data_IF_157778005578
#
_entry.id   IF_157778005578
#
_cell.length_a   1.000
_cell.length_b   1.000
_cell.length_c   1.000
_cell.angle_alpha   90.00
_cell.angle_beta   90.00
_cell.angle_gamma   90.00
#
_symmetry.space_group_name_H-M   'P 1'
#
loop_
_entity.id
_entity.type
_entity.pdbx_description
1 polymer ?
#
# COMPACT_ATOMS: atom_id res chain seq x y z
N UNK A 1 20.47 -4.55 -30.01
CA UNK A 1 20.25 -4.01 -28.17
C UNK A 1 19.10 -4.78 -27.96
N UNK A 2 20.09 -6.33 -27.22
CA UNK A 2 19.46 -7.45 -26.53
C UNK A 2 18.14 -6.95 -25.35
N UNK A 3 16.92 -7.78 -25.13
CA UNK A 3 15.79 -7.81 -24.73
C UNK A 3 16.38 -7.24 -23.54
N UNK A 4 17.31 -7.74 -22.71
CA UNK A 4 17.45 -6.93 -21.23
C UNK A 4 17.75 -5.42 -21.27
N UNK A 5 18.43 -4.70 -22.52
CA UNK A 5 18.50 -3.41 -22.31
C UNK A 5 17.28 -2.71 -22.00
N UNK A 6 15.84 -3.36 -22.73
CA UNK A 6 15.00 -2.74 -23.01
C UNK A 6 13.69 -2.60 -21.57
N UNK A 7 14.35 -4.38 -21.05
CA UNK A 7 13.24 -4.58 -19.78
C UNK A 7 13.52 -3.95 -18.57
N UNK A 8 15.23 -3.03 -18.55
CA UNK A 8 15.73 -2.36 -17.20
C UNK A 8 15.10 -1.42 -16.99
N UNK A 9 15.16 -0.30 -17.77
CA UNK A 9 14.78 1.01 -17.65
C UNK A 9 12.92 0.72 -17.34
N UNK A 10 12.10 -0.17 -17.58
CA UNK A 10 10.96 -0.46 -17.73
C UNK A 10 10.24 -1.14 -16.06
N UNK A 11 11.51 -2.06 -15.79
CA UNK A 11 11.10 -2.43 -14.40
C UNK A 11 11.58 -1.44 -13.23
N UNK A 12 12.74 -0.97 -13.73
CA UNK A 12 12.61 0.17 -12.84
C UNK A 12 11.65 1.13 -12.48
N UNK A 13 11.09 1.92 -13.58
CA UNK A 13 9.94 2.53 -13.08
C UNK A 13 8.87 2.22 -13.03
N UNK A 14 8.53 0.72 -13.09
CA UNK A 14 7.14 0.05 -12.53
C UNK A 14 7.84 -0.08 -11.19
N UNK A 15 8.89 -0.67 -10.68
CA UNK A 15 9.05 -0.73 -9.13
C UNK A 15 9.23 0.80 -8.32
N UNK A 16 9.46 2.03 -8.74
CA UNK A 16 9.16 3.37 -8.74
C UNK A 16 7.83 3.31 -7.96
N UNK A 17 7.03 3.37 -9.50
CA UNK A 17 5.28 3.03 -9.18
C UNK A 17 4.79 2.50 -7.56
N UNK A 18 5.63 1.11 -7.94
CA UNK A 18 4.44 0.56 -6.91
C UNK A 18 5.05 0.76 -5.16
N UNK A 19 6.69 1.71 -5.52
CA UNK A 19 7.26 1.96 -4.69
C UNK A 19 6.04 3.58 -3.56
N UNK A 20 6.07 4.38 -4.67
CA UNK A 20 5.21 5.17 -4.67
C UNK A 20 3.87 4.84 -3.80
N UNK A 21 3.13 3.92 -5.09
CA UNK A 21 1.68 3.52 -4.60
C UNK A 21 1.17 2.94 -3.67
N UNK A 22 2.59 2.61 -3.23
CA UNK A 22 2.30 1.44 -1.65
C UNK A 22 2.24 1.87 -0.41
N UNK A 23 3.28 3.30 -0.42
CA UNK A 23 3.29 4.34 0.67
C UNK A 23 2.03 5.01 0.49
N UNK A 24 1.87 5.27 -0.64
CA UNK A 24 0.70 6.69 -0.86
C UNK A 24 -0.92 6.05 -0.34
N UNK A 25 -0.56 4.51 -0.55
CA UNK A 25 -2.08 3.97 -0.19
C UNK A 25 -2.38 4.00 1.07
N UNK A 26 -1.25 3.88 1.58
CA UNK A 26 -1.22 3.65 3.30
C UNK A 26 -1.86 4.87 4.05
N UNK A 27 -0.98 5.86 3.58
CA UNK A 27 -0.54 7.05 3.93
C UNK A 27 -2.15 7.76 3.69
N UNK A 28 -2.73 7.80 2.92
CA UNK A 28 -4.51 8.36 2.41
C UNK A 28 -5.31 7.78 2.81
N UNK A 29 -5.04 6.37 3.31
CA UNK A 29 -5.76 5.48 3.39
C UNK A 29 -6.63 5.26 5.08
N UNK A 30 -5.08 5.56 5.70
CA UNK A 30 -4.82 5.44 7.28
C UNK A 30 -5.84 6.06 7.82
N UNK A 31 -6.09 7.25 8.02
CA UNK A 31 -7.26 8.16 8.69
C UNK A 31 -8.49 7.45 8.84
N UNK A 32 -8.88 7.06 8.18
CA UNK A 32 -10.25 6.10 7.58
C UNK A 32 -10.08 4.84 8.41
N UNK A 33 -8.99 4.05 8.67
CA UNK A 33 -8.68 2.74 8.68
C UNK A 33 -8.58 3.34 10.44
N UNK A 34 -7.59 4.20 10.92
CA UNK A 34 -7.58 4.13 12.30
C UNK A 34 -8.86 4.71 13.23
N UNK A 35 -9.64 5.45 12.53
CA UNK A 35 -11.08 5.99 12.75
C UNK A 35 -12.02 4.72 12.72
N UNK A 36 -11.85 3.79 12.13
CA UNK A 36 -12.71 2.44 11.99
C UNK A 36 -12.27 1.32 13.52
N UNK A 37 -10.76 0.98 13.28
CA UNK A 37 -10.15 0.33 14.77
C UNK A 37 -10.56 1.08 15.98
N UNK A 38 -10.51 2.38 16.22
CA UNK A 38 -11.00 3.01 17.67
C UNK A 38 -12.93 2.75 17.60
N UNK A 39 -13.52 3.17 16.67
CA UNK A 39 -15.02 2.79 17.02
C UNK A 39 -15.25 1.51 17.35
N UNK A 40 -14.54 0.09 16.65
CA UNK A 40 -14.42 -1.14 17.03
C UNK A 40 -14.02 -1.32 18.29
N UNK A 41 -13.06 -0.92 18.90
CA UNK A 41 -12.38 -1.10 19.99
C UNK A 41 -11.22 -2.15 20.00
N UNK A 42 -10.66 -2.17 18.61
CA UNK A 42 -9.26 -3.08 18.17
C UNK A 42 -8.32 -2.85 18.55
N UNK A 43 -7.48 -3.80 18.81
CA UNK A 43 -6.06 -3.50 19.33
C UNK A 43 -5.82 -3.73 17.82
N UNK A 44 -4.38 -2.98 17.41
CA UNK A 44 -3.66 -3.13 16.05
C UNK A 44 -2.73 -2.83 16.04
N UNK A 45 -2.07 -3.14 15.27
CA UNK A 45 -0.30 -2.98 15.17
C UNK A 45 -0.31 -2.09 13.76
N UNK A 46 0.65 -1.44 13.06
CA UNK A 46 1.43 -1.13 11.83
C UNK A 46 1.55 -1.93 10.95
N UNK A 47 1.67 -2.98 10.98
CA UNK A 47 1.31 -4.15 10.66
C UNK A 47 -0.68 -4.48 9.26
N UNK A 48 -1.49 -4.51 10.66
CA UNK A 48 -2.71 -4.77 10.36
C UNK A 48 -3.49 -3.33 9.86
N UNK A 49 -2.55 -1.85 10.06
CA UNK A 49 -2.37 -0.90 9.41
C UNK A 49 -2.08 -1.11 8.10
N UNK A 50 -1.10 -1.65 7.83
CA UNK A 50 -0.88 -1.74 5.92
C UNK A 50 -1.36 -2.77 5.79
N UNK A 51 -2.28 -3.95 6.14
CA UNK A 51 -3.14 -4.76 5.50
C UNK A 51 -4.33 -4.26 5.19
N UNK A 52 -4.77 -3.67 6.29
CA UNK A 52 -6.23 -3.05 6.13
C UNK A 52 -6.78 -2.05 5.36
N UNK A 53 -5.23 -1.09 5.25
CA UNK A 53 -5.86 0.21 4.24
C UNK A 53 -5.42 -0.34 2.34
N UNK A 54 -5.06 -1.64 2.75
CA UNK A 54 -4.55 -2.65 0.92
C UNK A 54 -5.66 -3.32 0.51
N UNK A 55 -6.74 -3.90 1.86
CA UNK A 55 -7.92 -4.61 1.39
C UNK A 55 -8.74 -3.98 2.58
N UNK A 56 -9.74 -3.34 2.19
CA UNK A 56 -10.79 -2.30 2.78
C UNK A 56 -11.81 -3.63 2.87
N UNK A 57 -11.99 -4.65 3.79
CA UNK A 57 -12.95 -5.59 3.54
C UNK A 57 -14.46 -5.15 3.86
N UNK A 58 -15.47 -4.71 3.14
CA UNK A 58 -16.63 -4.62 3.49
C UNK A 58 -17.72 -5.63 3.83
N UNK A 59 -18.59 -5.11 4.50
CA UNK A 59 -19.36 -6.14 5.61
C UNK A 59 -20.60 -7.07 4.28
#
# INVERSE_FOLDING_TARGET
MGVLSRVFPIATVVAAIMVIWYGFAVYLNAPWQIDQYEKTGVEWQMRDLVRDTMAHDRP
#
